data_IF_749453590688
#
_entry.id   IF_749453590688
#
_cell.length_a   1.000
_cell.length_b   1.000
_cell.length_c   1.000
_cell.angle_alpha   90.00
_cell.angle_beta   90.00
_cell.angle_gamma   90.00
#
_symmetry.space_group_name_H-M   'P 1'
#
loop_
_entity.id
_entity.type
_entity.pdbx_description
1 polymer ?
#
# COMPACT_ATOMS: atom_id res chain seq x y z
N UNK A 1 7.13 9.45 -42.22
CA UNK A 1 6.03 8.78 -41.14
C UNK A 1 6.31 9.47 -39.98
N UNK A 2 4.67 9.33 -39.46
CA UNK A 2 4.60 10.16 -38.04
C UNK A 2 5.45 8.82 -37.28
N UNK A 3 5.95 10.11 -36.48
CA UNK A 3 7.05 8.82 -35.52
C UNK A 3 5.91 8.39 -34.52
N UNK A 4 6.00 7.23 -33.62
CA UNK A 4 4.94 6.50 -32.95
C UNK A 4 5.42 6.94 -31.37
N UNK A 5 4.62 7.95 -30.68
CA UNK A 5 4.62 7.78 -29.12
C UNK A 5 5.76 6.69 -28.25
N UNK A 6 6.48 6.93 -27.54
CA UNK A 6 7.09 5.80 -26.73
C UNK A 6 7.65 6.76 -25.36
N UNK A 7 7.79 6.01 -24.31
CA UNK A 7 8.06 6.38 -23.02
C UNK A 7 9.63 7.14 -23.10
N UNK A 8 10.32 6.02 -23.70
CA UNK A 8 12.06 6.28 -23.75
C UNK A 8 12.05 7.61 -25.05
N UNK A 9 11.27 8.38 -25.67
CA UNK A 9 11.78 8.84 -26.76
C UNK A 9 11.06 10.24 -26.48
N UNK A 10 9.93 10.27 -25.53
CA UNK A 10 8.78 11.32 -25.30
C UNK A 10 8.67 11.43 -24.02
N UNK A 11 9.59 11.14 -23.15
CA UNK A 11 9.66 11.12 -21.84
C UNK A 11 10.99 11.74 -21.25
N UNK A 12 11.17 12.87 -20.30
CA UNK A 12 12.17 13.39 -19.84
C UNK A 12 12.74 13.08 -18.42
N UNK A 13 13.40 12.13 -17.55
CA UNK A 13 13.26 11.94 -16.43
C UNK A 13 13.98 13.67 -15.58
N UNK A 14 13.36 13.55 -14.23
CA UNK A 14 13.68 14.48 -13.74
C UNK A 14 13.25 14.19 -12.01
N UNK A 15 14.14 15.27 -11.43
CA UNK A 15 13.80 15.12 -9.71
C UNK A 15 12.56 15.19 -9.26
N UNK A 16 12.39 14.00 -8.64
CA UNK A 16 10.80 14.00 -7.81
C UNK A 16 10.35 15.51 -7.23
N UNK A 17 9.56 16.23 -7.09
CA UNK A 17 9.26 16.96 -5.83
C UNK A 17 7.95 16.42 -5.39
N UNK A 18 7.04 15.19 -5.86
CA UNK A 18 6.29 14.85 -4.97
C UNK A 18 6.89 13.90 -4.09
N UNK A 19 6.72 14.10 -2.53
CA UNK A 19 7.00 13.12 -1.88
C UNK A 19 7.01 13.81 -0.03
N UNK A 20 6.79 12.78 1.11
CA UNK A 20 6.52 13.63 2.36
C UNK A 20 5.65 12.64 2.96
N UNK A 21 4.71 13.29 3.74
CA UNK A 21 3.72 12.57 4.45
C UNK A 21 2.01 13.24 4.20
N UNK A 22 1.45 12.05 4.07
CA UNK A 22 0.02 12.76 3.53
C UNK A 22 -0.78 12.56 5.05
N UNK A 23 -1.17 13.78 5.44
CA UNK A 23 -2.30 13.60 6.44
C UNK A 23 -3.52 13.57 6.50
N UNK A 24 -4.09 12.19 6.71
CA UNK A 24 -5.66 12.12 5.75
C UNK A 24 -6.69 12.79 6.71
N UNK A 25 -7.62 13.65 6.39
CA UNK A 25 -8.64 14.23 7.30
C UNK A 25 -9.54 13.61 7.34
N UNK A 26 -10.62 13.62 8.22
CA UNK A 26 -11.95 13.05 8.49
C UNK A 26 -12.35 12.04 8.39
N UNK A 27 -11.04 11.34 9.07
CA UNK A 27 -11.03 9.96 10.30
C UNK A 27 -11.47 10.23 11.70
N UNK A 28 -11.18 9.25 12.33
CA UNK A 28 -11.56 9.28 13.92
C UNK A 28 -10.43 9.08 14.54
N UNK A 29 -9.23 9.28 13.68
CA UNK A 29 -7.68 8.97 13.95
C UNK A 29 -7.03 9.53 12.67
N UNK A 30 -5.91 10.67 13.29
CA UNK A 30 -5.20 11.19 12.21
C UNK A 30 -4.25 9.92 11.69
N UNK A 31 -4.27 9.62 10.70
CA UNK A 31 -3.60 8.96 9.76
C UNK A 31 -2.54 9.31 8.80
N UNK A 32 -0.73 9.42 9.37
CA UNK A 32 -0.09 9.79 8.44
C UNK A 32 0.47 8.38 7.84
N UNK A 33 0.70 9.33 6.52
CA UNK A 33 1.55 7.67 5.36
C UNK A 33 2.16 8.56 4.72
N UNK A 34 3.76 7.82 4.66
CA UNK A 34 5.01 8.41 4.27
C UNK A 34 4.59 8.26 2.68
N UNK A 35 4.98 9.29 1.64
CA UNK A 35 4.89 8.80 0.01
C UNK A 35 6.17 9.19 -0.34
N UNK A 36 5.96 8.85 -1.65
CA UNK A 36 7.08 9.21 -3.09
C UNK A 36 6.23 8.90 -3.85
N UNK A 37 6.53 9.87 -5.02
CA UNK A 37 6.50 9.32 -6.54
C UNK A 37 7.77 8.73 -6.94
N UNK A 38 7.83 7.61 -7.72
CA UNK A 38 8.73 7.21 -8.85
C UNK A 38 8.66 7.19 -10.05
N UNK A 39 9.85 6.95 -10.94
CA UNK A 39 9.66 6.72 -12.45
C UNK A 39 9.31 4.74 -12.48
N UNK A 40 8.62 4.65 -13.59
CA UNK A 40 8.36 3.29 -13.31
C UNK A 40 9.31 2.31 -13.62
N UNK A 41 11.00 2.95 -13.77
CA UNK A 41 11.34 2.29 -14.69
C UNK A 41 12.94 2.05 -12.85
N UNK A 42 12.36 3.03 -12.10
CA UNK A 42 13.24 2.84 -10.66
C UNK A 42 13.39 1.71 -10.43
N UNK A 43 14.88 1.37 -9.95
CA UNK A 43 15.33 -0.23 -9.77
C UNK A 43 14.74 -0.26 -8.46
N UNK A 44 13.76 -1.60 -8.08
CA UNK A 44 13.47 -2.08 -7.00
C UNK A 44 14.72 -1.53 -5.26
N UNK A 45 15.52 -1.95 -5.69
CA UNK A 45 16.83 -2.06 -4.82
C UNK A 45 16.89 -0.36 -3.74
N UNK A 46 16.70 0.40 -4.61
CA UNK A 46 16.52 2.11 -3.96
C UNK A 46 15.56 1.75 -3.22
N UNK A 47 14.00 1.49 -3.84
CA UNK A 47 12.46 1.11 -3.06
C UNK A 47 12.76 0.80 -1.68
N UNK A 48 13.49 -0.01 -1.80
CA UNK A 48 13.62 -1.11 -1.23
C UNK A 48 15.01 -0.66 0.47
N UNK A 49 15.76 0.08 -0.26
CA UNK A 49 16.61 1.11 0.53
C UNK A 49 15.81 2.33 1.05
N UNK A 50 15.01 2.63 0.37
CA UNK A 50 13.98 3.86 1.19
C UNK A 50 13.15 3.25 2.36
N UNK A 51 12.80 2.34 1.73
CA UNK A 51 11.58 1.48 2.92
C UNK A 51 12.89 1.23 4.44
N UNK A 52 13.57 0.49 4.25
CA UNK A 52 13.97 -0.11 5.78
C UNK A 52 15.31 1.43 6.44
N UNK A 53 16.14 2.03 5.35
CA UNK A 53 16.43 3.18 5.79
C UNK A 53 15.94 4.27 6.02
N UNK A 54 15.50 5.02 4.94
CA UNK A 54 15.28 6.47 5.20
C UNK A 54 13.35 6.51 5.96
N UNK A 55 12.88 5.70 5.46
CA UNK A 55 11.38 5.09 6.02
C UNK A 55 10.85 4.16 7.57
N UNK A 56 12.56 3.46 7.70
CA UNK A 56 12.78 2.89 9.26
C UNK A 56 11.58 1.46 9.27
N UNK A 57 10.99 1.54 8.10
CA UNK A 57 10.56 0.22 7.97
C UNK A 57 11.39 -1.47 8.76
N UNK A 58 10.88 -2.23 9.61
CA UNK A 58 11.34 -3.35 10.30
C UNK A 58 11.11 -4.18 8.73
N UNK A 59 12.48 -5.06 8.52
CA UNK A 59 12.22 -5.66 7.94
C UNK A 59 10.95 -7.35 7.81
N UNK A 60 10.72 -7.39 7.09
CA UNK A 60 9.17 -8.29 7.06
C UNK A 60 10.18 -9.92 7.24
N UNK A 61 9.53 -10.88 7.89
CA UNK A 61 9.64 -11.83 7.62
C UNK A 61 8.53 -12.82 6.85
N UNK A 62 8.12 -11.72 6.45
CA UNK A 62 6.79 -12.64 5.20
C UNK A 62 6.37 -11.60 4.49
N UNK A 63 6.17 -11.44 3.12
CA UNK A 63 5.26 -10.44 2.06
C UNK A 63 4.38 -10.85 1.99
N UNK A 64 2.73 -10.11 2.26
CA UNK A 64 1.93 -10.99 1.65
C UNK A 64 1.35 -9.81 0.37
N UNK A 65 0.94 -9.98 -0.65
CA UNK A 65 0.82 -9.66 -1.97
C UNK A 65 -0.54 -9.97 -2.05
N UNK A 66 -1.82 -8.86 -2.05
CA UNK A 66 -3.16 -8.83 -2.32
C UNK A 66 -3.23 -8.09 -3.28
N UNK A 67 -3.92 -8.95 -4.44
CA UNK A 67 -4.41 -8.23 -5.81
C UNK A 67 -5.80 -8.81 -6.01
N UNK A 68 -6.26 -8.01 -6.70
CA UNK A 68 -7.81 -8.60 -7.40
C UNK A 68 -8.44 -7.35 -8.33
N UNK A 69 -9.79 -7.44 -8.69
CA UNK A 69 -10.69 -6.47 -8.88
C UNK A 69 -10.75 -4.89 -8.82
N UNK A 70 -10.39 -4.07 -9.91
CA UNK A 70 -10.60 -3.10 -9.14
C UNK A 70 -11.95 -1.84 -9.32
N UNK A 71 -12.86 -3.00 -9.98
CA UNK A 71 -14.21 -2.75 -9.87
C UNK A 71 -14.71 -2.63 -7.86
N UNK A 72 -15.63 -1.73 -7.86
CA UNK A 72 -16.34 -1.90 -6.78
C UNK A 72 -17.33 -3.56 -6.53
N UNK A 73 -17.35 -3.96 -5.32
CA UNK A 73 -18.26 -5.14 -5.14
C UNK A 73 -18.44 -5.34 -3.59
N UNK A 74 -19.42 -5.72 -3.62
CA UNK A 74 -19.56 -6.12 -1.91
C UNK A 74 -19.03 -7.92 -1.70
N UNK A 75 -18.61 -7.62 -0.56
CA UNK A 75 -18.18 -8.69 -0.30
C UNK A 75 -19.90 -9.21 0.70
N UNK A 76 -19.92 -10.74 0.38
CA UNK A 76 -20.64 -11.46 1.70
C UNK A 76 -20.20 -11.33 3.05
N UNK A 77 -20.67 -10.93 3.77
CA UNK A 77 -20.38 -10.22 5.44
C UNK A 77 -19.56 -11.59 6.06
N UNK A 78 -19.96 -12.90 5.82
CA UNK A 78 -19.15 -13.31 6.27
C UNK A 78 -17.70 -13.63 5.98
N UNK A 79 -17.65 -13.30 4.62
CA UNK A 79 -16.63 -13.96 4.08
C UNK A 79 -15.46 -12.48 4.18
N UNK A 80 -16.15 -11.09 3.74
CA UNK A 80 -15.93 -9.94 4.67
C UNK A 80 -14.68 -10.30 5.79
N UNK A 81 -15.21 -10.87 7.17
CA UNK A 81 -15.08 -10.95 8.27
C UNK A 81 -14.60 -12.00 8.68
N UNK A 82 -14.08 -12.81 7.56
CA UNK A 82 -13.20 -14.27 7.48
C UNK A 82 -12.14 -13.93 6.98
N UNK A 83 -11.86 -13.29 5.92
CA UNK A 83 -10.96 -12.81 4.85
C UNK A 83 -10.12 -11.85 6.00
N UNK A 84 -10.65 -10.77 6.14
CA UNK A 84 -10.05 -10.12 7.38
C UNK A 84 -9.27 -10.15 8.69
N UNK A 85 -10.30 -11.23 8.89
CA UNK A 85 -9.68 -11.90 10.42
C UNK A 85 -8.54 -12.47 10.36
N UNK A 86 -8.35 -12.84 9.17
CA UNK A 86 -6.90 -13.93 8.73
C UNK A 86 -6.13 -13.42 8.27
N UNK A 87 -6.27 -12.30 7.55
CA UNK A 87 -5.20 -11.56 7.31
C UNK A 87 -4.79 -11.11 8.11
N UNK A 88 -5.15 -10.01 8.83
CA UNK A 88 -4.31 -9.41 10.15
C UNK A 88 -4.04 -10.35 11.30
N UNK A 89 -4.39 -11.55 11.71
CA UNK A 89 -3.73 -12.53 12.41
C UNK A 89 -2.63 -13.08 11.46
N UNK A 90 -2.59 -13.10 10.39
CA UNK A 90 -1.16 -13.40 9.78
C UNK A 90 -0.33 -12.38 9.56
N UNK A 91 -0.38 -11.01 9.28
CA UNK A 91 0.78 -10.05 9.41
C UNK A 91 1.06 -9.84 10.90
N UNK A 92 -0.28 -9.76 11.63
CA UNK A 92 0.70 -9.48 13.02
C UNK A 92 1.19 -10.52 14.15
N UNK A 93 1.13 -11.73 13.57
CA UNK A 93 1.45 -13.12 13.97
C UNK A 93 3.09 -13.29 13.72
N UNK A 94 3.20 -12.92 12.06
CA UNK A 94 4.29 -12.99 11.74
C UNK A 94 5.51 -11.70 11.55
N UNK A 95 4.76 -10.35 11.64
CA UNK A 95 5.05 -9.10 11.18
C UNK A 95 5.28 -8.94 9.48
N UNK A 96 4.70 -9.42 9.13
CA UNK A 96 4.48 -9.82 7.69
C UNK A 96 4.32 -7.45 7.11
N UNK A 97 4.68 -7.76 5.84
CA UNK A 97 4.03 -6.23 5.19
C UNK A 97 2.90 -7.32 4.42
N UNK A 98 2.33 -6.33 3.98
CA UNK A 98 1.03 -6.36 3.25
C UNK A 98 1.25 -5.11 2.20
N UNK A 99 1.12 -5.92 0.82
CA UNK A 99 1.41 -5.02 -0.22
C UNK A 99 -0.11 -5.15 -1.05
N UNK A 100 -0.64 -4.34 -1.50
CA UNK A 100 -1.93 -3.79 -2.30
C UNK A 100 -1.38 -2.43 -3.18
N UNK A 101 -2.96 -2.76 -3.94
CA UNK A 101 -2.50 -1.39 -4.82
C UNK A 101 -3.44 0.20 -4.56
N UNK A 102 -2.87 0.50 -3.62
CA UNK A 102 -3.14 1.40 -2.69
C UNK A 102 -4.68 2.49 -2.87
N UNK A 103 -5.52 1.80 -3.76
CA UNK A 103 -6.47 2.23 -4.03
C UNK A 103 -7.95 2.40 -3.18
N UNK A 104 -8.66 3.61 -2.98
CA UNK A 104 -9.96 3.08 -2.19
C UNK A 104 -10.72 2.29 -2.58
N UNK A 105 -10.84 1.58 -3.59
CA UNK A 105 -11.41 0.72 -4.61
C UNK A 105 -11.46 -0.86 -4.89
N UNK A 106 -12.54 -1.48 -5.07
CA UNK A 106 -12.41 -2.76 -4.76
C UNK A 106 -11.52 -3.56 -3.88
N UNK A 107 -10.62 -4.75 -4.39
CA UNK A 107 -10.01 -5.62 -3.66
C UNK A 107 -9.47 -4.34 -2.46
N UNK A 108 -8.24 -4.10 -3.12
CA UNK A 108 -7.75 -2.75 -2.08
C UNK A 108 -8.32 -2.15 -0.74
N UNK A 109 -9.87 -1.62 -0.99
CA UNK A 109 -10.30 -1.08 -0.22
C UNK A 109 -10.63 -2.43 1.19
N UNK A 110 -11.09 -3.64 0.65
CA UNK A 110 -11.88 -4.60 1.64
C UNK A 110 -10.51 -4.92 2.62
N UNK A 111 -9.21 -5.01 2.19
CA UNK A 111 -8.28 -4.88 2.95
C UNK A 111 -7.84 -3.41 3.39
N UNK A 112 -8.53 -2.05 3.31
CA UNK A 112 -8.04 -1.19 4.10
C UNK A 112 -9.44 -0.82 5.14
N UNK A 113 -10.72 -1.87 4.71
CA UNK A 113 -11.20 -2.13 5.62
C UNK A 113 -11.40 -2.66 7.14
N UNK A 114 -10.37 -3.83 7.02
CA UNK A 114 -9.73 -4.64 7.51
C UNK A 114 -8.93 -3.88 8.84
N UNK A 115 -8.23 -3.42 7.65
CA UNK A 115 -6.99 -2.66 8.86
C UNK A 115 -7.37 -1.69 9.45
N UNK A 116 -8.08 -0.70 9.11
CA UNK A 116 -9.11 0.62 10.14
C UNK A 116 -9.80 -0.21 11.12
N UNK A 117 -10.56 -1.42 11.03
CA UNK A 117 -11.22 -2.45 12.18
C UNK A 117 -10.15 -2.83 13.00
N UNK A 118 -9.13 -3.49 13.02
CA UNK A 118 -7.98 -4.09 13.98
C UNK A 118 -7.03 -2.45 14.07
N UNK A 119 -6.68 -1.13 13.74
CA UNK A 119 -6.35 -0.06 14.11
C UNK A 119 -7.15 0.96 15.37
N UNK A 120 -8.77 0.29 14.77
CA UNK A 120 -9.36 0.62 16.34
C UNK A 120 -9.61 0.05 17.57
N UNK A 121 -9.28 -1.03 17.16
CA UNK A 121 -9.54 -2.37 18.36
C UNK A 121 -7.53 -2.44 19.06
N UNK A 122 -6.31 -1.85 17.98
CA UNK A 122 -5.05 -2.52 18.79
C UNK A 122 -4.36 -1.28 17.98
N UNK A 123 -3.08 -0.72 19.25
CA UNK A 123 -2.38 0.02 19.05
C UNK A 123 -1.20 -0.67 17.98
N UNK A 124 -1.25 -1.97 17.53
CA UNK A 124 -0.21 -2.62 17.09
C UNK A 124 -0.29 -2.12 15.48
N UNK A 125 0.69 -1.24 15.04
CA UNK A 125 0.83 -0.84 13.52
C UNK A 125 0.73 -2.15 13.02
N UNK A 126 0.09 -2.34 11.62
CA UNK A 126 0.66 -3.50 10.89
C UNK A 126 0.91 -2.34 9.37
N UNK A 127 2.74 -3.02 8.77
CA UNK A 127 3.06 -2.14 7.88
C UNK A 127 2.26 -2.50 6.25
N UNK A 128 1.89 -1.72 6.00
CA UNK A 128 1.09 -1.97 4.66
C UNK A 128 1.28 -0.44 3.37
N UNK A 129 1.58 -1.61 2.48
CA UNK A 129 2.16 -0.47 1.19
C UNK A 129 1.07 -0.38 -0.14
N UNK A 130 0.45 0.60 -0.41
CA UNK A 130 0.01 0.87 -1.07
C UNK A 130 0.37 1.26 -2.58
#
# INVERSE_FOLDING_TARGET
ELEEWSVEKHTEQSSTDAYGVINFQGGSHSYRAKYVRLSYDTRPEAILQLMLKEWQLELPKLVVSVHGGMQKFELHPRIKQLLGKGLIKAAVTTGAWIITGGVNTGVAKHVGDALKEHASRSSRKICTIG
#
